data_IF_319582282175
#
_entry.id   IF_319582282175
#
_cell.length_a   1.000
_cell.length_b   1.000
_cell.length_c   1.000
_cell.angle_alpha   90.00
_cell.angle_beta   90.00
_cell.angle_gamma   90.00
#
_symmetry.space_group_name_H-M   'P 1'
#
loop_
_entity.id
_entity.type
_entity.pdbx_description
1 polymer ?
#
# COMPACT_ATOMS: atom_id res chain seq x y z
N UNK A 1 4.71 -20.79 -4.13
CA UNK A 1 4.13 -20.15 -2.61
C UNK A 1 4.64 -18.56 -3.12
N UNK A 2 3.57 -17.73 -2.58
CA UNK A 2 3.79 -16.58 -2.44
C UNK A 2 3.96 -15.62 -1.67
N UNK A 3 4.71 -15.08 -1.52
CA UNK A 3 5.51 -14.12 -0.64
C UNK A 3 5.39 -12.56 -1.14
N UNK A 4 5.38 -11.41 -0.47
CA UNK A 4 5.49 -10.01 -0.77
C UNK A 4 6.06 -9.29 0.35
N UNK A 5 6.23 -8.36 -0.09
CA UNK A 5 6.21 -7.26 1.26
C UNK A 5 4.82 -6.39 1.11
N UNK A 6 4.52 -5.91 2.51
CA UNK A 6 3.13 -5.25 2.43
C UNK A 6 2.66 -4.31 1.44
N UNK A 7 3.83 -3.25 1.53
CA UNK A 7 3.59 -2.57 -0.16
C UNK A 7 3.79 -3.32 -1.13
N UNK A 8 3.77 -3.96 -1.64
CA UNK A 8 3.54 -4.34 -2.89
C UNK A 8 2.75 -6.03 -2.99
N UNK A 9 2.05 -6.53 -1.73
CA UNK A 9 1.34 -7.55 -1.84
C UNK A 9 -0.18 -7.21 -2.13
N UNK A 10 -0.19 -8.43 -3.17
CA UNK A 10 -1.71 -8.49 -3.60
C UNK A 10 -2.59 -9.35 -2.57
N UNK A 11 -4.12 -9.31 -2.83
CA UNK A 11 -4.80 -10.20 -2.10
C UNK A 11 -5.78 -10.02 -3.25
N UNK A 12 -6.84 -11.29 -3.25
CA UNK A 12 -8.49 -11.27 -3.97
C UNK A 12 -8.95 -10.46 -2.83
N UNK A 13 -9.87 -9.36 -3.36
CA UNK A 13 -10.68 -8.87 -2.75
C UNK A 13 -12.08 -9.81 -2.71
N UNK A 14 -12.79 -9.45 -1.66
CA UNK A 14 -14.47 -10.56 -2.02
C UNK A 14 -15.15 -10.16 -2.78
N UNK A 15 -15.96 -10.31 -3.57
CA UNK A 15 -16.81 -9.83 -4.45
C UNK A 15 -18.39 -9.87 -3.41
N UNK A 16 -19.22 -8.89 -3.41
CA UNK A 16 -20.00 -8.70 -2.94
C UNK A 16 -21.48 -10.01 -4.34
N UNK A 17 -22.41 -9.87 -3.09
CA UNK A 17 -23.24 -10.06 -3.88
C UNK A 17 -24.00 -9.42 -5.01
N UNK A 18 -24.44 -10.13 -6.23
CA UNK A 18 -24.78 -9.42 -7.18
C UNK A 18 -25.99 -8.57 -7.28
N UNK A 19 -25.90 -7.31 -7.28
CA UNK A 19 -27.07 -6.78 -6.79
C UNK A 19 -27.47 -5.46 -8.59
N UNK A 20 -28.77 -5.79 -8.82
CA UNK A 20 -29.57 -4.58 -10.11
C UNK A 20 -28.93 -3.26 -9.48
N UNK A 21 -28.27 -2.39 -9.92
CA UNK A 21 -28.34 -0.63 -9.68
C UNK A 21 -29.42 -0.38 -9.15
N UNK A 22 -29.74 0.43 -7.93
CA UNK A 22 -31.27 1.23 -7.82
C UNK A 22 -30.94 2.37 -8.02
N UNK A 23 -32.14 3.39 -7.95
CA UNK A 23 -32.07 4.38 -8.15
C UNK A 23 -31.11 5.21 -7.05
N UNK A 24 -30.22 6.21 -7.24
CA UNK A 24 -29.74 7.24 -6.44
C UNK A 24 -30.42 7.85 -5.32
N UNK A 25 -30.66 7.77 -3.91
CA UNK A 25 -31.02 8.67 -2.79
C UNK A 25 -30.38 9.19 -2.11
N UNK A 26 -30.40 10.12 -1.24
CA UNK A 26 -29.82 11.02 -0.32
C UNK A 26 -30.39 10.46 1.02
N UNK A 27 -29.45 10.44 1.73
CA UNK A 27 -29.56 10.00 3.19
C UNK A 27 -28.86 10.44 4.66
N UNK A 28 -29.60 11.61 5.27
CA UNK A 28 -29.07 12.24 6.19
C UNK A 28 -28.62 11.29 6.90
N UNK A 29 -27.07 12.01 7.54
CA UNK A 29 -26.32 10.93 8.22
C UNK A 29 -25.33 12.06 9.47
N UNK A 30 -26.61 12.85 10.44
CA UNK A 30 -25.64 13.79 11.36
C UNK A 30 -24.80 13.23 12.08
N UNK A 31 -23.74 13.45 12.45
CA UNK A 31 -22.70 13.17 13.23
C UNK A 31 -21.77 12.14 13.01
N UNK A 32 -22.09 11.39 11.49
CA UNK A 32 -21.67 10.38 11.03
C UNK A 32 -20.03 10.77 10.16
N UNK A 33 -19.21 11.24 10.02
CA UNK A 33 -18.13 11.43 8.97
C UNK A 33 -17.33 10.25 8.67
N UNK A 34 -16.77 9.01 9.74
CA UNK A 34 -16.31 7.76 9.09
C UNK A 34 -16.94 6.82 8.54
N UNK A 35 -15.89 5.93 7.97
CA UNK A 35 -16.91 4.92 7.57
C UNK A 35 -17.09 3.59 8.70
N UNK A 36 -16.93 3.44 9.73
CA UNK A 36 -17.44 3.10 11.07
C UNK A 36 -18.63 3.76 11.46
N UNK A 37 -18.42 5.04 11.25
CA UNK A 37 -20.06 5.70 11.66
C UNK A 37 -20.94 5.32 11.04
N UNK A 38 -21.20 6.09 9.82
CA UNK A 38 -21.75 6.08 8.50
C UNK A 38 -22.22 4.44 8.07
N UNK A 39 -21.63 3.36 8.32
CA UNK A 39 -21.95 1.67 8.47
C UNK A 39 -22.28 1.81 9.52
N UNK A 40 -22.51 2.20 10.82
CA UNK A 40 -23.03 1.45 11.58
C UNK A 40 -24.08 3.15 11.75
N UNK A 41 -24.50 3.58 11.38
CA UNK A 41 -25.54 4.70 11.98
C UNK A 41 -26.68 3.95 10.43
N UNK A 42 -26.03 3.75 9.09
CA UNK A 42 -27.06 2.87 8.49
C UNK A 42 -27.41 1.47 8.45
N UNK A 43 -26.71 1.02 9.07
CA UNK A 43 -26.91 -0.56 9.60
C UNK A 43 -26.55 -1.71 8.16
N UNK A 44 -25.35 -1.38 7.70
CA UNK A 44 -24.91 -1.62 6.63
C UNK A 44 -23.07 -2.08 7.31
N UNK A 45 -22.62 -3.41 6.57
CA UNK A 45 -21.43 -3.68 6.17
C UNK A 45 -20.61 -2.32 5.89
N UNK A 46 -19.23 -2.19 6.35
CA UNK A 46 -17.98 -1.31 5.59
C UNK A 46 -17.90 -1.44 4.28
N UNK A 47 -17.80 -2.86 3.85
CA UNK A 47 -17.89 -3.30 2.81
C UNK A 47 -18.98 -2.51 1.35
N UNK A 48 -20.07 -1.91 2.05
CA UNK A 48 -20.77 -1.77 1.19
C UNK A 48 -20.89 0.19 1.04
N UNK A 49 -19.62 0.40 1.72
CA UNK A 49 -19.46 2.33 1.75
C UNK A 49 -17.91 2.48 0.67
N UNK A 50 -18.14 3.33 0.04
CA UNK A 50 -17.38 3.96 -0.54
C UNK A 50 -16.20 5.10 0.45
N UNK A 51 -14.99 5.09 0.54
CA UNK A 51 -14.06 5.60 1.20
C UNK A 51 -13.83 6.89 0.34
N UNK A 52 -13.60 8.21 0.73
CA UNK A 52 -12.95 9.50 -0.35
C UNK A 52 -11.13 9.42 1.11
N UNK A 53 -10.25 9.51 0.09
CA UNK A 53 -9.14 9.53 0.73
C UNK A 53 -8.59 10.79 -0.31
N UNK A 54 -7.67 12.04 0.04
CA UNK A 54 -6.79 12.89 -0.38
C UNK A 54 -5.52 12.74 -0.43
N UNK A 55 -5.00 12.86 -1.54
CA UNK A 55 -3.55 12.78 -1.40
C UNK A 55 -3.24 14.42 -2.42
N UNK A 56 -1.83 14.50 -2.04
CA UNK A 56 -1.07 15.39 -2.97
C UNK A 56 0.34 14.51 -3.69
N UNK A 57 -0.20 14.18 -5.01
CA UNK A 57 0.94 14.06 -6.13
C UNK A 57 1.84 15.27 -6.33
N UNK A 58 2.90 15.43 -6.42
CA UNK A 58 3.53 16.44 -7.05
C UNK A 58 3.18 17.99 -7.20
N UNK A 59 2.90 18.09 -6.12
CA UNK A 59 1.99 19.53 -5.80
C UNK A 59 0.43 19.22 -6.12
N UNK A 60 0.17 18.54 -6.75
CA UNK A 60 -1.24 18.34 -7.26
C UNK A 60 -2.28 17.47 -6.80
N UNK A 61 -3.35 18.02 -6.28
CA UNK A 61 -4.78 16.97 -5.60
C UNK A 61 -4.81 16.12 -6.41
N UNK A 62 -5.20 14.58 -5.60
CA UNK A 62 -5.87 13.68 -6.46
C UNK A 62 -6.83 12.83 -5.30
N UNK A 63 -7.77 12.73 -5.98
CA UNK A 63 -9.09 12.13 -5.35
C UNK A 63 -8.87 11.03 -5.40
N UNK A 64 -8.78 10.01 -3.84
CA UNK A 64 -8.93 8.55 -4.52
C UNK A 64 -9.90 8.03 -3.58
N UNK A 65 -10.68 7.43 -4.32
CA UNK A 65 -11.90 5.85 -4.08
C UNK A 65 -11.19 4.67 -3.65
N UNK A 66 -11.93 4.05 -2.61
CA UNK A 66 -11.74 2.63 -2.16
C UNK A 66 -12.63 2.15 -1.54
N UNK A 67 -13.17 1.13 -1.78
CA UNK A 67 -14.35 0.70 -0.35
C UNK A 67 -13.54 0.40 1.39
N UNK A 68 -14.82 1.50 1.70
CA UNK A 68 -14.34 1.52 2.90
C UNK A 68 -13.95 0.49 4.43
N UNK A 69 -14.27 -0.82 4.00
CA UNK A 69 -13.12 -1.83 4.82
C UNK A 69 -11.74 -2.09 4.76
N UNK A 70 -11.52 -1.20 3.27
CA UNK A 70 -9.82 -1.02 3.12
C UNK A 70 -9.02 0.14 2.83
N UNK A 71 -8.01 -0.35 2.78
CA UNK A 71 -7.03 0.68 3.33
C UNK A 71 -6.02 1.27 1.50
N UNK A 72 -5.89 2.52 1.16
CA UNK A 72 -5.13 3.02 0.41
C UNK A 72 -3.75 2.62 0.87
N UNK A 73 -2.81 1.81 0.10
CA UNK A 73 -1.59 1.44 0.15
C UNK A 73 -1.10 2.42 -0.83
N UNK A 74 -0.19 3.18 -0.32
CA UNK A 74 0.71 4.78 -0.51
C UNK A 74 1.89 4.31 -1.63
N UNK A 75 2.73 3.18 -1.43
CA UNK A 75 3.34 3.10 -2.40
C UNK A 75 3.00 2.52 -4.18
N UNK A 76 1.69 1.17 -3.88
CA UNK A 76 0.86 1.05 -4.98
C UNK A 76 0.58 2.69 -4.97
N UNK A 77 -0.14 3.37 -4.61
CA UNK A 77 -0.85 4.66 -5.25
C UNK A 77 0.35 5.78 -6.11
N UNK A 78 1.58 5.98 -5.43
CA UNK A 78 2.44 6.04 -5.73
C UNK A 78 3.12 5.74 -7.27
N UNK A 79 3.08 4.14 -7.43
CA UNK A 79 3.71 3.20 -8.50
C UNK A 79 2.64 4.08 -9.87
N UNK A 80 1.06 3.95 -9.32
CA UNK A 80 0.37 4.02 -10.29
C UNK A 80 -0.11 5.31 -11.09
N UNK A 81 0.10 6.39 -9.68
CA UNK A 81 0.64 7.76 -10.33
C UNK A 81 2.01 8.18 -11.01
N UNK A 82 3.02 7.25 -10.84
CA UNK A 82 4.33 7.73 -11.68
C UNK A 82 4.72 8.89 -10.75
N UNK A 83 4.13 9.17 -9.66
CA UNK A 83 4.47 9.93 -9.06
C UNK A 83 6.24 10.03 -7.82
N UNK A 84 6.82 11.19 -7.83
CA UNK A 84 7.99 11.51 -7.08
C UNK A 84 7.41 11.32 -5.42
N UNK A 85 6.84 12.31 -5.39
CA UNK A 85 6.11 12.46 -3.95
C UNK A 85 4.45 12.66 -3.80
N UNK A 86 4.18 11.65 -2.70
CA UNK A 86 2.96 11.49 -2.38
C UNK A 86 2.92 11.78 -0.64
N UNK A 87 1.98 12.71 -0.56
CA UNK A 87 1.65 13.10 1.01
C UNK A 87 -0.16 13.14 0.92
N UNK A 88 -0.79 12.71 1.85
CA UNK A 88 -2.09 12.82 2.51
C UNK A 88 -2.47 14.57 2.45
N UNK A 89 -3.19 14.65 1.67
CA UNK A 89 -3.90 16.29 1.73
C UNK A 89 -4.10 16.68 2.87
N UNK A 90 -4.18 17.92 3.46
CA UNK A 90 -3.88 18.53 4.77
C UNK A 90 -5.80 19.14 4.32
N UNK A 91 -6.12 19.44 5.92
CA UNK A 91 -7.80 19.86 5.33
C UNK A 91 -7.95 20.71 4.57
N UNK A 92 -6.50 21.91 5.16
CA UNK A 92 -6.71 23.40 4.66
C UNK A 92 -6.74 23.08 2.73
N UNK A 93 -6.07 22.22 2.29
CA UNK A 93 -5.93 22.24 0.70
C UNK A 93 -7.54 21.37 0.21
N UNK A 94 -8.17 20.55 0.75
CA UNK A 94 -8.94 19.80 0.42
C UNK A 94 -10.65 21.28 0.91
N UNK A 95 -10.54 21.79 1.73
CA UNK A 95 -11.41 23.10 1.80
C UNK A 95 -11.16 23.45 0.57
N UNK A 96 -10.10 23.91 0.27
CA UNK A 96 -9.72 25.22 -0.84
C UNK A 96 -9.96 24.44 -2.24
N UNK A 97 -10.17 22.96 -2.59
CA UNK A 97 -10.67 22.62 -3.71
C UNK A 97 -11.89 22.10 -3.72
N UNK A 98 -13.15 22.95 -2.32
CA UNK A 98 -14.31 22.96 -2.16
C UNK A 98 -14.95 21.37 -1.56
N UNK A 99 -13.95 20.42 -1.48
CA UNK A 99 -14.16 18.83 -0.36
C UNK A 99 -14.98 19.18 0.52
N UNK A 100 -16.01 18.73 0.62
CA UNK A 100 -16.55 18.51 1.91
C UNK A 100 -16.24 17.02 2.55
N UNK A 101 -15.12 17.10 3.52
CA UNK A 101 -14.57 16.49 4.16
C UNK A 101 -15.34 15.56 5.07
N UNK A 102 -15.24 13.48 5.35
CA UNK A 102 -16.41 12.85 5.67
C UNK A 102 -17.48 12.91 5.46
N UNK A 103 -18.00 13.68 4.25
CA UNK A 103 -18.71 13.65 3.21
C UNK A 103 -18.97 13.69 1.71
N UNK A 104 -17.12 13.14 1.74
CA UNK A 104 -17.00 13.67 -0.09
C UNK A 104 -17.21 12.18 -0.91
N UNK A 105 -17.52 12.48 -2.47
CA UNK A 105 -17.65 11.46 -3.50
C UNK A 105 -17.03 11.78 -4.58
N UNK A 106 -16.66 11.26 -5.89
CA UNK A 106 -16.20 11.62 -6.64
C UNK A 106 -17.10 11.91 -7.70
N UNK A 107 -18.36 12.26 -7.03
CA UNK A 107 -19.82 12.38 -8.28
C UNK A 107 -19.98 14.17 -8.38
N UNK A 108 -19.82 14.51 -9.57
CA UNK A 108 -19.77 15.82 -9.76
C UNK A 108 -18.46 16.42 -9.26
N UNK A 109 -17.45 16.11 -9.10
CA UNK A 109 -15.93 16.76 -9.05
C UNK A 109 -15.44 16.91 -10.37
N UNK A 110 -14.88 18.37 -10.41
CA UNK A 110 -14.25 18.66 -11.61
C UNK A 110 -12.94 19.20 -11.76
N UNK A 111 -11.88 18.90 -12.74
CA UNK A 111 -10.47 19.52 -12.43
C UNK A 111 -9.66 18.91 -11.34
N UNK A 112 -10.35 17.72 -11.17
CA UNK A 112 -8.94 17.21 -9.56
C UNK A 112 -9.25 15.13 -10.37
N UNK A 113 -8.05 15.10 -10.57
CA UNK A 113 -7.85 13.71 -10.94
C UNK A 113 -8.38 12.74 -10.12
N UNK A 114 -9.28 11.55 -10.28
CA UNK A 114 -9.78 10.63 -9.38
C UNK A 114 -9.14 9.03 -10.11
N UNK A 115 -8.82 8.85 -8.86
CA UNK A 115 -8.02 7.44 -8.84
C UNK A 115 -9.13 6.52 -7.83
N UNK A 116 -9.59 5.14 -8.75
CA UNK A 116 -10.07 4.10 -7.61
C UNK A 116 -9.51 2.99 -7.27
N UNK A 117 -9.58 2.23 -6.40
CA UNK A 117 -8.89 0.96 -6.19
C UNK A 117 -10.25 -0.29 -7.12
N UNK A 118 -9.91 -0.91 -7.72
CA UNK A 118 -10.83 -2.04 -8.36
C UNK A 118 -11.84 -2.57 -7.71
N UNK A 119 -11.48 -2.65 -6.40
CA UNK A 119 -12.85 -2.94 -5.44
C UNK A 119 -13.92 -2.12 -5.26
N UNK A 120 -13.73 -1.10 -5.91
CA UNK A 120 -15.17 -0.01 -6.87
C UNK A 120 -16.36 -0.84 -6.97
N UNK A 121 -15.42 -2.42 -7.66
CA UNK A 121 -16.01 -2.49 -9.32
C UNK A 121 -16.63 -4.02 -8.23
N UNK A 122 -16.07 -4.27 -7.15
CA UNK A 122 -16.68 -5.33 -6.26
C UNK A 122 -17.88 -6.03 -5.95
N UNK A 123 -19.01 -4.81 -6.47
CA UNK A 123 -20.63 -5.11 -6.21
C UNK A 123 -20.96 -4.02 -6.88
N UNK A 124 -22.28 -3.88 -6.58
CA UNK A 124 -23.65 -2.55 -6.46
C UNK A 124 -23.94 -1.37 -5.63
N UNK A 125 -24.63 -0.93 -5.38
CA UNK A 125 -25.23 0.20 -4.61
C UNK A 125 -24.66 0.65 -3.75
N UNK A 126 -23.50 0.87 -3.78
CA UNK A 126 -22.35 1.52 -2.55
C UNK A 126 -23.61 2.86 -1.60
N UNK A 127 -22.97 2.83 -0.49
CA UNK A 127 -22.97 4.70 -0.02
C UNK A 127 -21.86 5.32 -0.44
N UNK A 128 -22.12 6.69 -0.19
CA UNK A 128 -20.45 7.41 -0.83
C UNK A 128 -20.99 8.76 -0.22
N UNK A 129 -19.71 9.53 0.22
CA UNK A 129 -20.28 11.09 0.68
C UNK A 129 -21.09 11.71 -0.11
N UNK A 130 -22.19 12.73 -0.11
CA UNK A 130 -22.89 13.74 -0.46
C UNK A 130 -22.75 14.95 -1.39
N UNK A 131 -21.33 14.94 -0.92
CA UNK A 131 -20.23 16.41 -0.85
C UNK A 131 -21.11 17.73 -0.53
N UNK A 132 -22.11 17.23 0.14
CA UNK A 132 -22.90 18.21 1.31
C UNK A 132 -22.64 18.07 3.12
N UNK A 133 -22.50 18.69 4.12
CA UNK A 133 -22.22 18.50 5.44
C UNK A 133 -23.16 17.06 5.77
N UNK A 134 -22.89 16.57 6.58
CA UNK A 134 -23.79 15.74 7.35
C UNK A 134 -24.78 14.65 6.22
N UNK A 135 -24.34 14.52 5.13
CA UNK A 135 -25.38 13.61 3.92
C UNK A 135 -24.59 12.79 3.24
N UNK A 136 -25.52 11.64 3.07
CA UNK A 136 -24.35 10.86 1.89
C UNK A 136 -25.25 10.10 1.04
N UNK A 137 -25.23 9.65 0.17
CA UNK A 137 -25.88 8.89 -0.93
C UNK A 137 -25.68 7.50 -0.80
N UNK A 138 -27.22 6.76 -0.90
CA UNK A 138 -27.20 5.65 -1.28
C UNK A 138 -27.23 5.21 -2.27
N UNK A 139 -26.99 3.32 -2.54
CA UNK A 139 -27.37 3.23 -4.39
C UNK A 139 -26.19 3.75 -5.39
N UNK A 140 -24.62 4.25 -4.53
CA UNK A 140 -24.10 5.16 -5.62
C UNK A 140 -23.39 3.61 -6.60
N UNK A 141 -23.26 3.70 -8.04
CA UNK A 141 -22.74 2.59 -8.54
C UNK A 141 -21.75 3.20 -9.80
N UNK A 142 -20.41 2.76 -10.21
CA UNK A 142 -19.68 3.31 -10.83
C UNK A 142 -19.91 2.55 -12.09
N UNK A 143 -19.95 2.36 -13.22
CA UNK A 143 -19.69 4.16 -14.07
C UNK A 143 -20.68 5.08 -13.70
N UNK A 144 -22.09 4.37 -13.47
CA UNK A 144 -23.68 5.25 -13.34
C UNK A 144 -23.51 6.82 -13.03
N UNK A 145 -22.80 6.73 -12.32
CA UNK A 145 -22.93 8.04 -10.94
C UNK A 145 -21.59 9.14 -11.10
N UNK A 146 -20.60 8.33 -11.69
CA UNK A 146 -18.81 8.63 -11.68
C UNK A 146 -18.07 8.11 -12.20
N UNK A 147 -17.23 9.09 -13.01
CA UNK A 147 -16.18 8.36 -13.86
C UNK A 147 -15.03 8.35 -12.91
N UNK A 148 -13.90 7.57 -13.16
CA UNK A 148 -12.09 7.11 -12.33
C UNK A 148 -11.58 7.59 -13.91
N UNK A 149 -10.61 8.57 -13.65
CA UNK A 149 -9.41 8.72 -14.19
C UNK A 149 -8.19 7.40 -14.84
N UNK A 150 -8.23 6.90 -13.60
CA UNK A 150 -6.98 5.54 -12.90
C UNK A 150 -7.86 4.69 -12.07
N UNK A 151 -8.29 3.10 -12.73
CA UNK A 151 -8.28 2.47 -12.05
C UNK A 151 -6.89 1.06 -11.80
N UNK A 152 -6.53 1.26 -10.44
CA UNK A 152 -5.62 0.06 -10.32
C UNK A 152 -6.17 -0.62 -9.04
N UNK A 153 -5.03 -1.75 -8.64
CA UNK A 153 -5.09 -2.11 -7.29
C UNK A 153 -3.96 -1.42 -6.35
N UNK A 154 -4.84 -0.47 -5.71
CA UNK A 154 -4.34 0.42 -4.68
C UNK A 154 -5.03 0.05 -3.12
N UNK A 155 -5.28 -1.12 -2.83
CA UNK A 155 -5.78 -1.40 -1.80
C UNK A 155 -4.48 -2.28 -1.20
N UNK A 156 -3.97 -1.85 0.33
CA UNK A 156 -3.33 -3.07 1.25
C UNK A 156 -3.72 -4.27 1.70
N UNK A 157 -2.97 -4.87 1.25
CA UNK A 157 -3.53 -6.61 1.71
C UNK A 157 -3.45 -6.74 3.58
N UNK A 158 -3.76 -7.37 3.88
CA UNK A 158 -3.99 -7.60 4.89
C UNK A 158 -3.68 -9.31 5.42
N UNK A 159 -3.78 -10.01 6.49
CA UNK A 159 -3.31 -11.01 6.70
C UNK A 159 -4.62 -11.66 6.60
N UNK A 160 -5.38 -12.97 6.66
CA UNK A 160 -6.52 -13.42 6.38
C UNK A 160 -7.23 -13.38 4.87
N UNK A 161 -6.88 -12.65 4.59
CA UNK A 161 -7.53 -12.52 2.49
C UNK A 161 -7.06 -13.64 1.75
N UNK A 162 -7.72 -13.46 0.51
CA UNK A 162 -7.10 -14.81 -0.32
C UNK A 162 -5.61 -14.43 -0.97
N UNK A 163 -4.81 -15.32 -1.25
CA UNK A 163 -3.50 -15.55 -1.95
C UNK A 163 -4.55 -15.16 -3.20
N UNK A 164 -4.06 -14.51 -4.29
CA UNK A 164 -4.25 -14.07 -5.69
C UNK A 164 -3.35 -15.39 -6.09
N UNK A 165 -2.16 -15.96 -5.71
CA UNK A 165 -1.69 -17.00 -6.87
C UNK A 165 -2.02 -18.62 -6.12
N UNK A 166 -2.76 -18.83 -5.06
CA UNK A 166 -2.87 -19.83 -4.87
C UNK A 166 -4.48 -19.91 -4.04
N UNK A 167 -5.31 -21.25 -3.27
CA UNK A 167 -6.50 -20.85 -2.89
C UNK A 167 -6.00 -20.65 -1.15
N UNK A 168 -5.05 -20.39 -1.11
CA UNK A 168 -4.61 -20.30 0.46
C UNK A 168 -5.29 -18.91 1.14
N UNK A 169 -4.98 -18.19 2.17
CA UNK A 169 -4.77 -17.19 3.31
C UNK A 169 -3.72 -16.61 3.98
N UNK A 170 -3.32 -15.29 3.01
CA UNK A 170 -1.84 -14.81 3.69
C UNK A 170 -2.13 -14.63 5.16
N UNK A 171 -1.04 -14.88 5.47
CA UNK A 171 -0.20 -14.80 6.87
C UNK A 171 0.52 -13.23 6.65
N UNK A 172 0.45 -13.02 7.58
CA UNK A 172 1.87 -11.56 7.73
C UNK A 172 3.05 -12.39 9.33
N UNK A 173 4.04 -11.38 9.04
CA UNK A 173 5.18 -11.88 9.99
C UNK A 173 6.14 -10.53 9.66
N UNK A 174 6.64 -10.34 10.60
CA UNK A 174 7.98 -9.12 11.16
C UNK A 174 9.08 -9.59 10.01
N UNK A 175 9.84 -9.10 9.67
CA UNK A 175 10.91 -8.85 8.82
C UNK A 175 12.09 -8.03 9.10
N UNK A 176 13.44 -8.38 9.04
CA UNK A 176 14.22 -7.70 8.91
C UNK A 176 14.93 -7.26 7.53
N UNK A 177 14.63 -6.50 6.50
CA UNK A 177 15.49 -6.45 5.10
C UNK A 177 17.14 -6.59 5.53
N UNK A 178 17.76 -7.75 5.30
CA UNK A 178 19.00 -7.55 5.34
C UNK A 178 19.44 -7.43 4.27
N UNK A 179 18.87 -7.39 2.91
CA UNK A 179 19.32 -7.41 1.10
C UNK A 179 18.09 -6.99 0.33
N UNK A 180 18.89 -6.85 -0.95
CA UNK A 180 17.82 -6.35 -1.58
C UNK A 180 17.97 -6.90 -3.03
N UNK A 181 17.81 -6.77 -4.39
CA UNK A 181 17.74 -7.02 -5.69
C UNK A 181 16.81 -6.62 -6.27
N UNK A 182 17.73 -5.54 -7.58
CA UNK A 182 16.98 -4.91 -8.56
C UNK A 182 17.50 -5.01 -9.42
N UNK A 183 16.48 -4.95 -10.67
CA UNK A 183 16.38 -4.68 -11.68
C UNK A 183 16.52 -3.71 -12.64
N UNK A 184 17.30 -2.90 -12.56
CA UNK A 184 17.62 -1.40 -12.45
C UNK A 184 16.97 -1.31 -14.32
N UNK A 185 17.15 -2.41 -15.48
CA UNK A 185 16.84 -2.09 -16.92
C UNK A 185 17.90 -1.44 -17.16
N UNK A 186 17.62 0.03 -17.86
CA UNK A 186 18.00 0.71 -18.60
C UNK A 186 18.43 2.21 -17.87
N UNK A 187 17.58 2.37 -16.53
CA UNK A 187 17.77 3.64 -16.07
C UNK A 187 18.79 4.56 -15.72
N UNK A 188 19.61 3.80 -15.44
CA UNK A 188 21.20 4.46 -14.38
C UNK A 188 22.03 4.99 -15.88
N UNK A 189 22.11 3.43 -17.00
CA UNK A 189 22.80 3.95 -18.20
C UNK A 189 22.49 4.96 -19.52
N UNK A 190 21.12 4.96 -19.45
CA UNK A 190 20.49 6.32 -20.27
C UNK A 190 21.10 7.27 -19.76
N UNK A 191 20.64 7.49 -18.43
CA UNK A 191 20.94 8.80 -17.41
C UNK A 191 22.39 9.27 -17.80
N UNK A 192 23.37 7.73 -17.67
CA UNK A 192 24.67 8.06 -17.40
C UNK A 192 25.61 8.47 -18.45
N UNK A 193 24.79 7.74 -19.88
CA UNK A 193 25.94 7.42 -21.07
C UNK A 193 26.50 6.47 -21.15
N UNK A 194 26.16 5.28 -20.66
CA UNK A 194 26.43 4.21 -20.30
C UNK A 194 25.79 3.22 -21.62
N UNK A 195 26.67 3.02 -22.86
CA UNK A 195 26.48 2.06 -23.82
C UNK A 195 27.27 1.42 -24.48
N UNK A 196 27.01 0.13 -24.87
CA UNK A 196 27.26 -0.57 -26.19
C UNK A 196 27.30 -1.33 -27.12
N UNK A 197 28.06 -1.48 -27.94
CA UNK A 197 28.12 -1.79 -29.79
C UNK A 197 27.61 -3.56 -29.43
N UNK A 198 26.11 -3.58 -29.82
CA UNK A 198 25.90 -4.93 -30.24
C UNK A 198 26.34 -5.87 -31.29
N UNK A 199 26.11 -6.93 -31.21
CA UNK A 199 26.74 -7.88 -32.66
C UNK A 199 26.29 -7.11 -34.39
N UNK A 200 25.26 -6.67 -33.90
CA UNK A 200 24.96 -5.61 -35.06
C UNK A 200 25.26 -4.34 -35.67
N UNK A 201 25.78 -3.97 -34.28
CA UNK A 201 26.96 -2.57 -34.95
C UNK A 201 25.85 -1.62 -34.24
N UNK A 202 24.98 -1.32 -33.56
CA UNK A 202 24.05 -0.59 -33.02
C UNK A 202 24.36 -0.52 -31.48
N UNK A 203 24.73 0.70 -30.98
CA UNK A 203 24.54 1.71 -29.77
C UNK A 203 23.27 1.13 -28.89
N UNK A 204 23.38 0.76 -27.81
CA UNK A 204 22.66 0.11 -26.97
C UNK A 204 22.81 0.01 -25.28
N UNK A 205 21.88 0.84 -24.83
CA UNK A 205 22.27 0.88 -23.37
C UNK A 205 22.63 0.17 -22.29
N UNK A 206 23.57 -0.21 -21.77
CA UNK A 206 23.40 -1.53 -20.61
C UNK A 206 22.32 -1.63 -19.84
N UNK A 207 21.90 -3.03 -19.60
CA UNK A 207 21.12 -3.63 -18.83
C UNK A 207 21.71 -3.60 -17.58
N UNK A 208 21.30 -3.27 -16.31
CA UNK A 208 21.76 -3.55 -14.91
C UNK A 208 21.04 -4.28 -13.88
N UNK A 209 21.44 -4.81 -13.38
CA UNK A 209 21.14 -5.26 -11.87
C UNK A 209 21.94 -4.63 -11.02
N UNK A 210 21.24 -4.78 -9.73
CA UNK A 210 21.75 -4.57 -8.44
C UNK A 210 21.40 -5.02 -7.47
N UNK A 211 22.51 -5.57 -6.39
CA UNK A 211 22.32 -6.63 -5.51
C UNK A 211 23.31 -5.68 -4.10
N UNK A 212 22.51 -5.74 -3.24
CA UNK A 212 22.75 -5.10 -1.75
C UNK A 212 22.68 -5.85 -0.55
N UNK A 213 23.43 -6.43 0.57
CA UNK A 213 23.40 -7.14 1.01
C UNK A 213 23.26 -5.71 2.36
N UNK A 214 23.17 -5.34 3.19
CA UNK A 214 23.35 -4.43 4.89
C UNK A 214 24.23 -5.06 5.44
N UNK A 215 25.62 -5.77 5.74
CA UNK A 215 26.15 -6.16 6.85
C UNK A 215 26.22 -5.46 8.27
N UNK A 216 26.15 -4.58 8.10
CA UNK A 216 25.87 -4.16 9.60
C UNK A 216 24.18 -4.35 10.23
N UNK A 217 23.42 -4.19 9.02
CA UNK A 217 22.39 -4.97 9.18
C UNK A 217 22.28 -6.59 9.56
N UNK A 218 23.03 -7.17 8.63
CA UNK A 218 22.83 -8.83 8.86
C UNK A 218 23.23 -9.07 10.30
N UNK A 219 24.61 -8.64 10.57
CA UNK A 219 25.00 -8.69 12.43
C UNK A 219 24.15 -8.31 13.07
N UNK A 220 23.53 -7.39 13.22
CA UNK A 220 22.33 -7.25 14.00
C UNK A 220 21.32 -8.21 13.77
N UNK A 221 20.66 -8.42 12.87
CA UNK A 221 19.46 -9.53 12.67
C UNK A 221 20.14 -10.82 12.35
N UNK A 222 21.00 -11.28 12.65
CA UNK A 222 21.55 -12.46 13.37
C UNK A 222 21.41 -12.61 14.78
N UNK A 223 21.97 -11.48 15.49
CA UNK A 223 22.02 -11.37 16.85
C UNK A 223 20.25 -11.59 17.42
N UNK A 224 19.15 -10.29 16.94
CA UNK A 224 18.14 -10.92 17.05
C UNK A 224 17.08 -11.98 16.62
N UNK A 225 17.58 -12.68 15.42
CA UNK A 225 17.19 -14.23 15.79
C UNK A 225 17.74 -15.20 16.71
N UNK A 226 19.20 -14.62 17.08
CA UNK A 226 19.56 -16.07 17.86
C UNK A 226 20.53 -15.81 19.43
N UNK A 227 19.58 -15.09 20.74
CA UNK A 227 19.94 -14.56 21.29
C UNK A 227 19.02 -15.55 22.68
N UNK A 228 18.95 -14.65 23.85
CA UNK A 228 18.35 -14.96 25.13
C UNK A 228 19.20 -14.45 25.97
N UNK A 229 18.18 -14.40 27.47
CA UNK A 229 18.42 -13.52 28.58
C UNK A 229 20.08 -13.29 28.86
N UNK A 230 20.90 -13.93 28.97
CA UNK A 230 22.56 -14.08 28.96
C UNK A 230 22.94 -13.86 27.68
N UNK A 231 22.39 -13.43 26.77
CA UNK A 231 23.29 -12.80 25.61
C UNK A 231 23.31 -13.30 24.25
N UNK A 232 24.07 -12.83 23.31
CA UNK A 232 23.78 -13.81 21.78
C UNK A 232 24.39 -15.29 21.83
N UNK A 233 23.95 -15.85 20.97
CA UNK A 233 24.21 -17.34 20.33
C UNK A 233 24.60 -17.01 18.89
N UNK A 234 25.58 -17.13 19.19
CA UNK A 234 26.55 -16.72 17.72
C UNK A 234 26.21 -18.18 16.98
N UNK A 235 25.61 -18.02 15.60
CA UNK A 235 25.71 -19.06 14.51
C UNK A 235 27.07 -19.32 14.16
N UNK A 236 27.21 -20.66 14.27
CA UNK A 236 28.77 -20.89 14.37
C UNK A 236 29.76 -20.31 13.04
N UNK A 237 29.37 -20.06 11.74
CA UNK A 237 30.12 -19.45 10.95
C UNK A 237 30.28 -17.98 10.99
N UNK A 238 29.87 -17.76 11.96
CA UNK A 238 29.69 -15.65 12.62
C UNK A 238 30.93 -15.89 13.66
N UNK A 239 31.04 -16.91 14.71
CA UNK A 239 31.28 -16.77 16.19
C UNK A 239 32.35 -16.27 16.09
N UNK A 240 32.94 -14.81 16.72
CA UNK A 240 34.11 -14.62 16.64
C UNK A 240 35.28 -15.19 17.32
N UNK A 241 34.68 -15.98 18.26
CA UNK A 241 35.61 -17.28 18.47
C UNK A 241 34.52 -18.74 18.67
N UNK A 242 35.25 -19.88 17.92
CA UNK A 242 34.69 -21.27 18.54
C UNK A 242 34.74 -22.08 19.99
N UNK A 243 35.80 -21.53 20.95
CA UNK A 243 35.76 -21.78 21.83
C UNK A 243 36.59 -20.87 22.91
N UNK A 244 35.60 -20.29 23.93
CA UNK A 244 36.35 -19.40 25.05
C UNK A 244 36.94 -20.54 26.14
N UNK A 245 37.88 -20.40 26.21
CA UNK A 245 38.64 -20.80 27.45
C UNK A 245 38.73 -19.98 28.60
N UNK A 246 38.12 -19.88 29.87
CA UNK A 246 38.06 -19.60 30.87
C UNK A 246 38.84 -20.34 32.12
N UNK A 247 40.49 -19.31 32.44
CA UNK A 247 40.97 -19.89 34.03
C UNK A 247 40.43 -19.69 34.90
N UNK A 248 39.60 -20.34 35.42
CA UNK A 248 39.05 -20.06 37.01
C UNK A 248 40.12 -19.84 38.68
N UNK A 249 41.57 -20.29 38.08
CA UNK A 249 42.71 -19.46 38.63
C UNK A 249 44.09 -19.59 37.96
N UNK A 250 44.03 -18.23 37.45
CA UNK A 250 45.38 -18.15 36.71
C UNK A 250 46.69 -18.02 38.06
N UNK A 251 47.41 -18.90 38.27
CA UNK A 251 48.45 -18.65 38.53
C UNK A 251 49.63 -17.91 38.43
N UNK A 252 48.74 -16.44 39.38
CA UNK A 252 50.11 -15.58 39.39
C UNK A 252 51.48 -15.99 39.14
N UNK A 253 52.07 -15.78 37.66
CA UNK A 253 53.72 -15.53 37.56
C UNK A 253 54.07 -14.61 38.50
N UNK A 254 54.94 -14.46 39.05
CA UNK A 254 55.65 -13.71 39.78
C UNK A 254 56.75 -13.33 38.30
#
# INVERSE_FOLDING_TARGET
QYAANADKAESVKEKLAEEKPLPREEVATPGAATIEEVAGFLKIPRSHTLKAVFYIADGELVFVTIRGDLEVNEVKLKNVLHCVELRLATEAEVTRAGIVAGAASPIGIKGIKVVADDSITSGANFVAGANKPETHLKNVNHPRDFNVDLMADIARARAGNRCPRCEGKLSATHGIEVGHVFKLGTFLSEKLGAFFINPKGVSQPIVMGCYGIGLGRLLAAAIEQSHDDKGIIWPLPIAPYHIYLCSLHPENSQ
#
